data_IF_691992657829
#
_entry.id   IF_691992657829
#
_cell.length_a   1.000
_cell.length_b   1.000
_cell.length_c   1.000
_cell.angle_alpha   90.00
_cell.angle_beta   90.00
_cell.angle_gamma   90.00
#
_symmetry.space_group_name_H-M   'P 1'
#
loop_
_entity.id
_entity.type
_entity.pdbx_description
1 polymer ?
#
# COMPACT_ATOMS: atom_id res chain seq x y z
N UNK A 1 5.07 5.54 -18.68
CA UNK A 1 5.82 5.22 -17.60
C UNK A 1 5.41 5.89 -16.82
N UNK A 2 5.11 5.07 -15.56
CA UNK A 2 4.20 5.29 -14.85
C UNK A 2 5.02 6.21 -13.62
N UNK A 3 4.06 7.27 -13.25
CA UNK A 3 4.66 8.17 -11.86
C UNK A 3 5.51 7.71 -10.63
N UNK A 4 6.58 7.82 -10.52
CA UNK A 4 7.06 6.94 -9.13
C UNK A 4 6.26 7.73 -7.79
N UNK A 5 6.20 6.84 -6.19
CA UNK A 5 5.63 7.48 -5.57
C UNK A 5 6.31 6.68 -4.42
N UNK A 6 6.33 6.89 -3.13
CA UNK A 6 6.99 6.90 -1.67
C UNK A 6 5.78 6.87 -0.96
N UNK A 7 5.43 5.44 -0.21
CA UNK A 7 4.69 5.24 1.07
C UNK A 7 5.43 5.74 1.82
N UNK A 8 5.03 6.59 3.08
CA UNK A 8 5.97 6.96 4.58
C UNK A 8 5.26 6.76 5.30
N UNK A 9 5.57 6.67 6.60
CA UNK A 9 4.82 6.36 7.73
C UNK A 9 5.03 8.09 8.41
N UNK A 10 3.75 8.63 8.91
CA UNK A 10 3.05 9.42 8.97
C UNK A 10 3.79 10.30 10.01
N UNK A 11 4.81 9.58 10.96
CA UNK A 11 5.70 10.31 11.96
C UNK A 11 7.07 10.23 11.24
N UNK A 12 7.30 10.06 9.86
CA UNK A 12 8.59 10.49 9.61
C UNK A 12 8.32 11.22 7.90
N UNK A 13 7.38 11.99 8.06
CA UNK A 13 7.22 12.89 7.43
C UNK A 13 7.86 14.31 7.04
N UNK A 14 8.68 14.95 6.62
CA UNK A 14 9.31 16.21 7.21
C UNK A 14 9.04 16.83 5.74
N UNK A 15 9.57 18.65 5.97
CA UNK A 15 9.85 19.05 4.11
C UNK A 15 10.61 18.99 3.88
N UNK A 16 11.68 18.46 4.40
CA UNK A 16 12.89 17.76 3.41
C UNK A 16 12.60 17.17 2.65
N UNK A 17 11.99 15.81 3.22
CA UNK A 17 11.41 14.49 2.31
C UNK A 17 10.82 15.35 1.31
N UNK A 18 9.54 16.10 1.03
CA UNK A 18 8.83 16.36 0.03
C UNK A 18 10.29 17.25 -0.75
N UNK A 19 10.99 17.76 -0.59
CA UNK A 19 11.87 18.89 -1.53
C UNK A 19 12.67 17.38 -1.97
N UNK A 20 13.77 16.49 -1.41
CA UNK A 20 14.19 15.50 -1.91
C UNK A 20 13.36 14.65 -2.81
N UNK A 21 12.29 14.39 -3.09
CA UNK A 21 11.35 14.13 -3.58
C UNK A 21 11.11 14.75 -5.15
N UNK A 22 10.71 16.23 -5.05
CA UNK A 22 10.74 17.19 -5.61
C UNK A 22 11.88 16.84 -6.81
N UNK A 23 13.30 17.09 -6.25
CA UNK A 23 14.89 16.97 -6.65
C UNK A 23 14.74 15.76 -7.68
N UNK A 24 14.58 14.73 -7.07
CA UNK A 24 14.13 13.95 -8.03
C UNK A 24 13.55 12.66 -8.61
N UNK A 25 12.39 13.58 -8.72
CA UNK A 25 11.27 13.49 -9.74
C UNK A 25 10.17 12.40 -9.04
N UNK A 26 9.88 12.10 -7.64
CA UNK A 26 9.59 11.23 -6.92
C UNK A 26 8.06 12.49 -6.78
N UNK A 27 7.04 12.06 -7.93
CA UNK A 27 5.82 12.57 -8.06
C UNK A 27 4.75 12.10 -7.19
N UNK A 28 4.30 11.29 -6.42
CA UNK A 28 3.55 11.29 -5.16
C UNK A 28 4.40 10.36 -4.14
N UNK A 29 3.64 10.72 -2.94
CA UNK A 29 3.52 10.24 -1.82
C UNK A 29 1.92 9.48 -1.27
N UNK A 30 2.40 8.37 -0.32
CA UNK A 30 0.84 8.15 -0.39
C UNK A 30 1.71 8.21 1.87
N UNK A 31 0.70 8.70 2.24
CA UNK A 31 0.62 8.63 4.14
C UNK A 31 0.33 7.52 4.65
N UNK A 32 1.26 6.59 5.25
CA UNK A 32 1.09 5.48 5.94
C UNK A 32 0.91 6.02 7.71
N UNK A 33 -0.47 5.96 7.82
CA UNK A 33 -0.99 5.92 9.40
C UNK A 33 0.39 5.29 10.06
N UNK A 34 0.75 6.27 11.45
CA UNK A 34 1.74 5.58 12.59
C UNK A 34 0.93 5.45 13.90
N UNK A 35 1.79 4.78 14.28
CA UNK A 35 1.03 4.28 15.73
C UNK A 35 0.71 5.73 16.81
N UNK A 36 2.11 6.62 16.78
CA UNK A 36 1.74 8.02 17.19
C UNK A 36 0.80 8.69 16.53
N UNK A 37 -0.18 8.48 15.33
CA UNK A 37 -0.37 9.95 14.47
C UNK A 37 -2.17 10.49 15.66
N UNK A 38 -3.01 9.16 15.71
CA UNK A 38 -3.89 9.38 16.48
C UNK A 38 -3.88 9.96 17.36
N UNK A 39 -2.72 10.48 18.19
CA UNK A 39 -2.69 10.98 19.39
C UNK A 39 -1.98 12.24 19.43
N UNK A 40 -0.99 12.47 18.64
CA UNK A 40 -0.88 13.50 18.32
C UNK A 40 -1.95 14.95 17.30
N UNK A 41 -2.21 16.07 16.87
CA UNK A 41 -2.23 16.73 16.01
C UNK A 41 -2.17 16.26 14.85
N UNK A 42 -3.76 16.34 13.96
CA UNK A 42 -3.59 15.61 12.33
C UNK A 42 -2.42 16.68 12.07
N UNK A 43 -1.12 15.63 10.79
CA UNK A 43 -0.53 16.84 10.45
C UNK A 43 -1.20 16.85 8.97
N UNK A 44 -2.18 16.78 8.59
CA UNK A 44 -2.63 16.03 7.00
C UNK A 44 -2.47 17.98 6.55
N UNK A 45 -3.04 18.69 7.04
CA UNK A 45 -2.99 20.06 6.34
C UNK A 45 -1.53 20.76 6.24
N UNK A 46 -0.65 20.26 7.20
CA UNK A 46 1.19 20.86 6.83
C UNK A 46 1.16 19.97 5.51
N UNK A 47 0.93 18.44 5.96
CA UNK A 47 1.54 17.66 4.36
C UNK A 47 1.05 18.01 3.48
N UNK A 48 -0.65 18.60 3.07
CA UNK A 48 -0.70 19.21 2.09
C UNK A 48 -0.46 20.33 1.16
N UNK A 49 0.17 21.05 2.26
CA UNK A 49 0.96 22.36 2.15
C UNK A 49 2.41 22.17 2.04
N UNK A 50 3.08 21.10 2.17
CA UNK A 50 4.26 21.07 1.51
C UNK A 50 4.21 20.25 0.57
N UNK A 51 3.03 19.49 -0.12
CA UNK A 51 2.84 18.56 -1.52
C UNK A 51 2.66 19.77 -2.25
N UNK A 52 1.82 20.43 -1.88
CA UNK A 52 1.70 21.77 -2.54
C UNK A 52 2.93 22.51 -3.45
N UNK A 53 3.90 22.60 -2.53
CA UNK A 53 4.55 23.62 -2.79
C UNK A 53 5.98 23.12 -3.41
N UNK A 54 6.09 21.77 -3.24
CA UNK A 54 6.72 21.15 -4.06
C UNK A 54 6.46 19.94 -5.08
N UNK A 55 5.36 20.28 -5.58
CA UNK A 55 4.53 19.23 -6.71
C UNK A 55 4.42 17.92 -6.50
N UNK A 56 4.21 17.41 -5.22
CA UNK A 56 4.07 15.95 -5.38
C UNK A 56 2.36 16.28 -4.76
N UNK A 57 2.11 14.99 -5.53
CA UNK A 57 0.69 14.36 -4.80
C UNK A 57 0.35 13.36 -3.85
N UNK A 58 -0.40 14.09 -2.77
CA UNK A 58 -0.56 13.34 -1.71
C UNK A 58 -2.03 11.84 -2.60
N UNK A 59 -1.43 11.04 -2.99
CA UNK A 59 -2.00 9.83 -3.82
C UNK A 59 -2.96 9.35 -3.01
N UNK A 60 -2.04 8.67 -2.13
CA UNK A 60 -3.05 7.78 -1.40
C UNK A 60 -2.95 7.91 0.23
N UNK A 61 -3.53 7.27 1.34
CA UNK A 61 -3.43 7.27 2.79
C UNK A 61 -3.66 6.05 3.03
N UNK A 62 -2.91 4.92 3.78
CA UNK A 62 -3.05 3.77 4.56
C UNK A 62 -3.65 4.09 5.73
N UNK A 63 -4.52 3.60 6.19
CA UNK A 63 -5.73 3.34 7.09
C UNK A 63 -4.50 2.65 8.53
N UNK A 64 -5.06 2.75 9.42
CA UNK A 64 -4.17 2.09 10.68
C UNK A 64 -4.87 0.65 10.51
N UNK A 65 -3.59 0.13 10.68
CA UNK A 65 -3.81 -1.79 10.58
C UNK A 65 -3.15 -2.07 12.20
N UNK A 66 -2.46 -1.68 12.87
CA UNK A 66 -1.69 -2.37 13.80
C UNK A 66 -1.45 -0.90 14.78
N UNK A 67 -1.21 -1.42 15.93
CA UNK A 67 -1.16 -0.83 17.18
C UNK A 67 -0.34 -1.48 18.34
N UNK A 68 0.22 -0.83 19.24
CA UNK A 68 0.39 -1.87 20.55
C UNK A 68 -0.49 -2.43 21.30
N UNK A 69 -1.23 -1.33 21.51
CA UNK A 69 -2.07 -1.03 22.28
C UNK A 69 -4.33 -0.83 21.54
N UNK A 70 -4.39 -0.83 20.61
CA UNK A 70 -5.27 -1.05 19.47
C UNK A 70 -5.18 -1.69 18.28
N UNK A 71 -6.32 -2.81 18.43
CA UNK A 71 -6.46 -3.58 17.37
C UNK A 71 -7.53 -2.36 16.56
N UNK A 72 -6.50 -2.46 15.55
CA UNK A 72 -7.43 -1.60 14.21
C UNK A 72 -8.21 -2.72 13.05
N UNK A 73 -8.81 -4.09 13.60
CA UNK A 73 -9.43 -4.65 12.69
C UNK A 73 -10.99 -4.65 12.25
N UNK A 74 -11.34 -4.71 10.52
CA UNK A 74 -12.74 -4.12 10.67
C UNK A 74 -13.07 -6.11 10.13
N UNK A 75 -12.91 -7.23 10.69
CA UNK A 75 -13.33 -8.33 10.60
C UNK A 75 -13.46 -8.87 11.67
N UNK A 76 -12.89 -8.70 13.18
CA UNK A 76 -13.27 -8.84 14.44
C UNK A 76 -14.82 -8.38 15.13
N UNK A 77 -15.30 -8.96 16.02
CA UNK A 77 -16.70 -8.53 16.52
C UNK A 77 -16.54 -7.38 17.60
N UNK A 78 -15.77 -7.63 18.59
CA UNK A 78 -15.13 -6.72 19.33
C UNK A 78 -14.76 -5.20 19.14
N UNK A 79 -13.87 -5.26 17.73
CA UNK A 79 -13.38 -3.79 17.21
C UNK A 79 -14.04 -3.31 15.90
N UNK A 80 -14.54 -4.21 15.04
CA UNK A 80 -15.03 -3.25 13.98
C UNK A 80 -15.82 -2.48 13.63
N UNK A 81 -17.20 -2.21 14.81
CA UNK A 81 -17.79 -0.61 14.56
C UNK A 81 -16.86 0.09 15.24
N UNK A 82 -16.23 0.22 16.16
CA UNK A 82 -15.23 1.38 16.19
C UNK A 82 -13.97 1.76 15.27
N UNK A 83 -13.15 1.07 14.38
CA UNK A 83 -12.67 0.64 14.10
C UNK A 83 -13.15 1.46 12.39
N UNK A 84 -14.62 0.65 11.78
CA UNK A 84 -15.00 1.59 10.94
C UNK A 84 -15.29 3.18 11.66
N UNK A 85 -16.10 3.51 12.31
CA UNK A 85 -16.48 4.96 12.71
C UNK A 85 -15.00 5.43 12.84
N UNK A 86 -13.85 5.07 13.70
CA UNK A 86 -12.42 5.59 13.53
C UNK A 86 -12.01 6.31 11.66
N UNK A 87 -12.26 5.38 11.13
CA UNK A 87 -12.13 5.01 9.46
C UNK A 87 -13.02 5.96 8.51
N UNK A 88 -14.04 6.22 9.40
CA UNK A 88 -14.89 7.32 8.79
C UNK A 88 -14.30 8.76 8.81
N UNK A 89 -13.75 8.93 10.42
CA UNK A 89 -13.49 10.19 10.31
C UNK A 89 -12.14 10.46 9.98
N UNK A 90 -10.96 9.62 9.59
CA UNK A 90 -9.51 9.81 8.95
C UNK A 90 -10.18 9.67 7.75
N UNK A 91 -10.96 9.33 6.75
CA UNK A 91 -11.52 9.35 5.65
C UNK A 91 -11.47 10.58 4.87
N UNK A 92 -12.32 11.43 6.06
CA UNK A 92 -13.20 13.02 5.94
C UNK A 92 -12.19 13.95 6.09
N UNK A 93 -11.24 13.51 7.07
CA UNK A 93 -10.10 14.53 7.12
C UNK A 93 -9.08 14.26 6.03
N UNK A 94 -9.05 13.28 5.60
CA UNK A 94 -8.11 12.79 4.12
C UNK A 94 -8.21 14.12 2.57
N UNK A 95 -9.40 13.69 2.85
CA UNK A 95 -10.09 14.30 1.70
C UNK A 95 -10.30 15.93 1.76
N UNK A 96 -10.39 16.55 3.12
CA UNK A 96 -10.29 17.62 3.18
C UNK A 96 -8.83 17.89 2.60
N UNK A 97 -8.14 17.68 2.41
CA UNK A 97 -6.34 18.08 2.17
C UNK A 97 -6.42 17.44 0.74
N UNK A 98 -7.01 16.51 0.06
CA UNK A 98 -7.31 16.41 -1.23
C UNK A 98 -7.12 14.59 -1.46
N UNK A 99 -6.93 14.21 -0.72
CA UNK A 99 -6.59 12.40 -0.51
C UNK A 99 -7.83 11.76 -1.33
N UNK A 100 -7.83 10.87 -2.05
CA UNK A 100 -9.05 10.20 -2.92
C UNK A 100 -8.96 8.96 -2.77
N UNK A 101 -8.17 8.36 -2.07
CA UNK A 101 -7.70 6.84 -2.07
C UNK A 101 -7.40 6.37 -0.44
N UNK A 102 -7.75 5.11 -0.45
CA UNK A 102 -7.92 5.09 1.77
C UNK A 102 -7.75 3.86 0.81
N UNK A 103 -6.41 2.86 1.51
CA UNK A 103 -6.09 1.93 1.97
C UNK A 103 -6.52 0.82 2.79
N UNK A 104 -7.09 -0.25 2.75
CA UNK A 104 -7.14 -0.90 3.75
C UNK A 104 -7.01 -2.40 3.99
N UNK A 105 -6.51 -2.79 5.06
CA UNK A 105 -6.44 -4.03 5.45
C UNK A 105 -8.04 -4.42 5.81
N UNK A 106 -8.61 -5.75 4.75
CA UNK A 106 -9.35 -6.31 5.41
C UNK A 106 -9.77 -7.25 6.45
N UNK A 107 -8.64 -7.56 6.90
CA UNK A 107 -8.21 -8.14 8.31
C UNK A 107 -7.23 -8.04 9.10
N UNK A 108 -6.79 -8.21 10.45
CA UNK A 108 -5.57 -8.52 11.05
C UNK A 108 -5.26 -10.15 11.01
N UNK A 109 -4.40 -10.78 11.62
CA UNK A 109 -3.91 -12.20 11.40
C UNK A 109 -3.72 -12.06 13.32
N UNK A 110 -3.22 -13.82 13.36
CA UNK A 110 -4.05 -15.14 12.77
C UNK A 110 -5.64 -15.01 12.85
N UNK A 111 -5.75 -15.61 11.45
CA UNK A 111 -7.98 -15.61 11.61
C UNK A 111 -7.16 -17.87 11.18
N UNK A 112 -8.08 -18.36 12.23
CA UNK A 112 -7.93 -20.08 11.75
C UNK A 112 -9.31 -20.26 10.64
N UNK A 113 -8.78 -21.13 10.38
CA UNK A 113 -9.53 -21.60 8.98
C UNK A 113 -11.53 -21.77 9.47
N UNK A 114 -11.45 -22.22 10.75
CA UNK A 114 -12.74 -22.00 11.63
C UNK A 114 -13.70 -20.96 11.68
N UNK A 115 -12.40 -20.08 11.93
CA UNK A 115 -13.04 -19.16 11.77
C UNK A 115 -13.17 -17.96 10.87
N UNK A 116 -12.51 -18.07 9.69
CA UNK A 116 -12.53 -17.97 8.52
C UNK A 116 -13.83 -16.87 8.10
N UNK A 117 -14.59 -17.98 7.53
CA UNK A 117 -15.91 -17.71 7.19
C UNK A 117 -16.61 -16.32 7.90
N UNK A 118 -16.91 -16.60 9.62
CA UNK A 118 -16.99 -15.20 10.67
C UNK A 118 -16.17 -13.86 10.19
N UNK A 119 -15.37 -14.11 10.01
CA UNK A 119 -14.08 -12.87 9.58
C UNK A 119 -14.69 -12.32 8.13
N UNK A 120 -14.81 -13.26 7.20
CA UNK A 120 -14.70 -12.56 5.75
C UNK A 120 -16.37 -12.03 5.84
N UNK A 121 -17.11 -12.82 6.17
CA UNK A 121 -18.50 -11.77 6.54
C UNK A 121 -18.74 -10.53 6.88
N UNK A 122 -17.83 -10.65 8.01
CA UNK A 122 -18.10 -9.19 8.73
C UNK A 122 -16.88 -8.27 8.23
N UNK A 123 -15.52 -8.51 7.34
CA UNK A 123 -15.23 -8.01 6.75
C UNK A 123 -16.00 -7.52 5.85
N UNK A 124 -16.55 -8.13 4.92
CA UNK A 124 -17.62 -7.26 3.80
C UNK A 124 -18.48 -6.43 4.21
N UNK A 125 -19.34 -6.30 5.70
CA UNK A 125 -20.36 -5.54 6.13
C UNK A 125 -19.27 -4.21 6.38
N UNK A 126 -18.19 -4.52 6.76
CA UNK A 126 -17.49 -3.09 7.68
C UNK A 126 -16.96 -2.75 6.20
N UNK A 127 -16.65 -3.50 5.24
CA UNK A 127 -16.25 -2.86 3.87
C UNK A 127 -16.81 -1.92 2.74
N UNK A 128 -18.44 -3.04 2.91
CA UNK A 128 -19.93 -2.27 2.47
C UNK A 128 -19.85 -0.49 2.93
N UNK A 129 -19.61 -0.62 4.63
CA UNK A 129 -20.07 0.81 5.20
C UNK A 129 -19.43 1.91 4.50
N UNK A 130 -17.92 1.37 4.85
CA UNK A 130 -16.46 2.38 4.30
C UNK A 130 -16.78 2.93 2.88
N UNK A 131 -17.37 1.63 2.28
CA UNK A 131 -17.20 2.03 0.65
C UNK A 131 -18.33 3.18 0.36
N UNK A 132 -19.69 3.01 0.95
CA UNK A 132 -20.53 3.96 0.96
C UNK A 132 -20.23 5.31 1.41
N UNK A 133 -19.62 5.52 2.61
CA UNK A 133 -19.25 6.18 3.49
C UNK A 133 -18.09 6.92 2.12
N UNK A 134 -16.74 6.78 1.73
CA UNK A 134 -16.02 7.48 0.90
C UNK A 134 -16.91 7.69 -0.14
N UNK A 135 -17.33 7.08 -0.83
CA UNK A 135 -18.23 8.03 -2.02
C UNK A 135 -19.09 8.57 -1.92
N UNK A 136 -19.40 8.95 -0.56
CA UNK A 136 -20.45 10.00 -0.36
C UNK A 136 -19.36 11.99 -0.37
N UNK A 137 -18.07 10.90 -0.08
CA UNK A 137 -16.81 12.18 0.03
C UNK A 137 -16.35 12.03 -1.19
N UNK A 138 -16.19 11.92 -2.50
CA UNK A 138 -15.77 11.63 -3.56
C UNK A 138 -14.40 10.59 -3.47
N UNK A 139 -14.47 10.03 -2.58
CA UNK A 139 -13.26 8.94 -2.68
C UNK A 139 -13.09 7.64 -2.63
N UNK A 140 -12.25 6.81 -2.72
CA UNK A 140 -11.81 4.98 -2.65
C UNK A 140 -11.86 4.12 -1.81
N UNK A 141 -12.21 3.00 -1.41
CA UNK A 141 -11.69 2.58 -0.29
C UNK A 141 -10.91 1.55 -1.67
N UNK A 142 -9.88 1.21 -0.95
CA UNK A 142 -8.76 -0.14 -2.01
C UNK A 142 -8.36 -0.66 -1.09
N UNK A 143 -8.81 -2.29 -1.05
CA UNK A 143 -8.19 -3.31 -0.19
C UNK A 143 -7.50 -3.70 -0.96
N UNK A 144 -6.28 -4.49 0.23
CA UNK A 144 -5.07 -4.56 0.27
C UNK A 144 -5.03 -6.14 -0.03
N UNK A 145 -4.54 -6.85 -0.38
CA UNK A 145 -4.22 -8.30 -0.31
C UNK A 145 -3.07 -8.47 0.52
N UNK A 146 -3.26 -9.62 1.67
CA UNK A 146 -2.56 -9.53 2.45
C UNK A 146 -1.52 -10.50 2.56
N UNK A 147 -0.98 -11.21 3.52
CA UNK A 147 -0.24 -12.44 3.23
C UNK A 147 -0.86 -13.45 4.76
N UNK A 148 -0.28 -14.47 4.17
CA UNK A 148 -0.41 -15.63 5.48
C UNK A 148 -1.83 -15.91 6.13
N UNK A 149 -2.25 -15.51 7.00
CA UNK A 149 -3.46 -15.85 7.65
C UNK A 149 -4.60 -14.98 7.53
N UNK A 150 -3.54 -13.72 6.79
CA UNK A 150 -5.54 -12.32 6.88
C UNK A 150 -6.04 -12.82 5.40
N UNK A 151 -6.84 -12.05 5.43
CA UNK A 151 -8.14 -12.20 4.50
C UNK A 151 -7.40 -11.62 3.34
N UNK A 152 -8.22 -11.86 2.30
CA UNK A 152 -7.32 -11.36 0.67
C UNK A 152 -5.75 -11.79 0.55
N UNK A 153 -5.44 -13.08 0.62
CA UNK A 153 -4.12 -13.69 0.64
C UNK A 153 -3.86 -14.13 -0.87
N UNK A 154 -4.92 -14.23 -1.64
CA UNK A 154 -5.10 -14.77 -2.94
C UNK A 154 -6.63 -14.11 -3.86
N UNK A 155 -6.42 -14.21 -5.17
CA UNK A 155 -7.26 -13.48 -5.88
C UNK A 155 -8.96 -14.30 -5.53
N UNK A 156 -9.04 -15.46 -5.32
CA UNK A 156 -10.59 -15.78 -4.93
C UNK A 156 -11.16 -15.21 -3.39
N UNK A 157 -10.09 -15.03 -2.37
CA UNK A 157 -10.98 -14.13 -1.51
C UNK A 157 -10.80 -12.57 -1.62
N UNK A 158 -9.61 -11.88 -2.35
CA UNK A 158 -9.94 -10.52 -2.94
C UNK A 158 -11.54 -10.38 -3.54
N UNK A 159 -11.64 -11.39 -4.37
CA UNK A 159 -12.71 -11.02 -5.27
C UNK A 159 -13.94 -11.46 -4.66
N UNK A 160 -14.13 -12.28 -3.48
CA UNK A 160 -14.99 -12.03 -2.42
C UNK A 160 -15.26 -10.74 -1.53
N UNK A 161 -14.18 -10.52 -0.93
CA UNK A 161 -14.16 -9.10 -0.33
C UNK A 161 -14.62 -7.91 -1.08
N UNK A 162 -14.21 -7.96 -2.81
CA UNK A 162 -14.78 -7.10 -3.35
C UNK A 162 -16.09 -7.12 -3.91
N UNK A 163 -16.95 -8.32 -3.29
CA UNK A 163 -18.32 -8.54 -4.27
C UNK A 163 -18.96 -7.90 -3.00
N UNK A 164 -18.52 -7.38 -1.84
CA UNK A 164 -19.17 -6.00 -1.03
C UNK A 164 -19.94 -5.30 -1.48
N UNK A 165 -18.49 -4.46 -2.39
CA UNK A 165 -19.52 -3.02 -3.09
C UNK A 165 -18.76 -2.77 -4.55
N UNK A 166 -19.59 -2.30 -5.45
CA UNK A 166 -19.09 -1.89 -6.47
C UNK A 166 -17.86 -1.36 -7.01
N UNK A 167 -17.75 -0.23 -6.09
CA UNK A 167 -16.69 0.79 -5.98
C UNK A 167 -15.34 0.49 -5.44
N UNK A 168 -15.26 -0.47 -4.94
CA UNK A 168 -14.03 -1.10 -3.83
C UNK A 168 -13.29 -1.34 -5.13
N UNK A 169 -11.96 -0.89 -4.89
CA UNK A 169 -10.82 -1.32 -5.77
C UNK A 169 -9.60 -1.89 -4.91
N UNK A 170 -8.60 -2.33 -5.56
CA UNK A 170 -7.60 -3.06 -4.92
C UNK A 170 -6.14 -2.12 -5.12
N UNK A 171 -5.57 -2.21 -3.74
CA UNK A 171 -4.09 -1.89 -3.85
C UNK A 171 -3.51 -3.40 -3.87
N UNK A 172 -2.55 -3.32 -4.73
CA UNK A 172 -1.83 -4.19 -4.89
C UNK A 172 -0.52 -4.51 -4.42
N UNK A 173 -0.36 -5.46 -3.24
CA UNK A 173 1.44 -5.05 -2.45
C UNK A 173 2.10 -6.36 -3.38
N UNK A 174 3.13 -6.29 -3.85
CA UNK A 174 3.95 -7.52 -4.35
C UNK A 174 4.86 -8.27 -3.87
N UNK A 175 4.60 -7.95 -2.14
CA UNK A 175 5.37 -8.78 -1.26
C UNK A 175 4.21 -9.35 -0.49
N UNK A 176 3.12 -9.73 -0.57
CA UNK A 176 2.44 -10.25 0.12
C UNK A 176 1.59 -11.36 -0.77
N UNK A 177 1.32 -11.54 -1.99
CA UNK A 177 1.23 -13.20 -2.85
C UNK A 177 2.16 -14.27 -2.30
N UNK A 178 2.00 -15.10 -1.27
CA UNK A 178 2.61 -16.14 -1.04
C UNK A 178 1.77 -17.52 -1.28
N UNK A 179 0.98 -17.64 -2.24
CA UNK A 179 -0.21 -18.52 -2.47
C UNK A 179 -0.14 -18.42 -3.71
N UNK A 180 -0.05 -17.89 -4.30
CA UNK A 180 -0.45 -17.17 -6.01
C UNK A 180 0.62 -16.77 -6.97
N UNK A 181 0.71 -17.08 -8.02
CA UNK A 181 1.37 -16.34 -8.96
C UNK A 181 0.78 -14.89 -8.71
N UNK A 182 2.14 -13.70 -8.96
CA UNK A 182 1.17 -12.30 -9.10
C UNK A 182 0.45 -12.10 -10.83
N UNK A 183 1.16 -12.95 -11.44
CA UNK A 183 0.70 -12.89 -13.10
C UNK A 183 -1.18 -13.48 -12.91
N UNK A 184 -1.31 -14.15 -11.74
CA UNK A 184 -2.55 -14.64 -11.69
C UNK A 184 -3.58 -14.22 -11.18
N UNK A 185 -2.88 -13.22 -9.99
CA UNK A 185 -3.74 -12.22 -9.15
C UNK A 185 -3.56 -10.98 -10.20
N UNK A 186 -3.01 -10.49 -10.80
CA UNK A 186 -3.14 -9.27 -11.79
C UNK A 186 -4.24 -9.54 -12.68
N UNK A 187 -3.95 -10.69 -13.55
CA UNK A 187 -4.99 -11.21 -14.49
C UNK A 187 -6.47 -11.12 -13.88
N UNK A 188 -6.43 -11.99 -12.79
CA UNK A 188 -8.04 -12.14 -11.77
C UNK A 188 -8.38 -10.45 -11.66
N UNK A 189 -7.77 -9.42 -11.15
CA UNK A 189 -8.27 -8.39 -10.22
C UNK A 189 -8.70 -7.14 -11.55
N UNK A 190 -7.35 -7.32 -12.41
CA UNK A 190 -7.56 -6.03 -14.05
C UNK A 190 -7.78 -5.30 -13.46
N UNK A 191 -8.76 -4.27 -14.20
CA UNK A 191 -8.47 -3.06 -13.52
C UNK A 191 -9.38 -2.33 -12.31
N UNK A 192 -9.47 -3.86 -11.82
CA UNK A 192 -9.95 -2.69 -9.86
C UNK A 192 -8.56 -2.45 -9.94
N UNK A 193 -7.25 -3.09 -10.09
CA UNK A 193 -5.88 -2.05 -9.57
C UNK A 193 -5.68 -1.13 -9.73
N UNK A 194 -5.93 -0.03 -8.33
CA UNK A 194 -5.61 1.34 -8.56
C UNK A 194 -4.79 1.91 -8.07
N UNK A 195 -3.68 1.24 -7.39
CA UNK A 195 -2.90 1.67 -6.73
C UNK A 195 -1.66 0.18 -6.43
N UNK A 196 -0.64 0.62 -6.57
CA UNK A 196 0.47 -0.92 -5.94
C UNK A 196 1.52 -0.27 -4.45
N UNK A 197 1.83 -1.08 -4.03
CA UNK A 197 2.78 -1.03 -2.87
C UNK A 197 3.63 -2.11 -3.79
N UNK A 198 4.86 -1.61 -3.94
CA UNK A 198 5.95 -2.21 -4.47
C UNK A 198 7.34 -2.27 -3.31
N UNK A 199 7.22 -3.55 -3.55
CA UNK A 199 8.49 -3.87 -2.77
C UNK A 199 8.87 -5.60 -3.03
N UNK A 200 9.82 -5.81 -2.46
CA UNK A 200 10.71 -7.15 -3.13
C UNK A 200 10.78 -8.45 -2.00
N UNK A 201 10.90 -9.33 -2.07
CA UNK A 201 10.73 -10.38 -1.27
C UNK A 201 11.35 -11.73 -1.88
N UNK A 202 11.08 -12.96 -1.41
CA UNK A 202 11.94 -14.05 -1.05
C UNK A 202 10.53 -15.35 -1.43
N UNK A 203 9.67 -14.94 -1.45
CA UNK A 203 8.29 -15.73 -2.04
C UNK A 203 8.06 -16.71 -0.80
N UNK A 204 8.96 -16.65 0.86
CA UNK A 204 8.76 -17.43 1.81
C UNK A 204 7.80 -16.55 2.88
N UNK A 205 8.25 -15.16 3.11
CA UNK A 205 7.76 -14.02 4.03
C UNK A 205 7.59 -12.56 3.29
N UNK A 206 6.61 -12.12 3.77
CA UNK A 206 6.51 -10.83 3.73
C UNK A 206 8.22 -9.97 4.26
N UNK A 207 9.07 -8.73 3.36
CA UNK A 207 10.28 -8.60 3.80
C UNK A 207 10.51 -6.93 3.35
N UNK A 208 9.21 -6.44 2.57
CA UNK A 208 9.56 -5.09 2.36
C UNK A 208 11.19 -4.43 1.72
N UNK A 209 11.65 -5.60 1.26
CA UNK A 209 13.01 -5.36 0.36
C UNK A 209 12.81 -4.41 -0.51
N UNK A 210 13.77 -3.70 -1.02
CA UNK A 210 14.12 -2.70 -2.26
C UNK A 210 14.08 -3.41 -3.42
N UNK A 211 13.18 -3.84 -4.81
CA UNK A 211 13.37 -4.16 -5.94
C UNK A 211 14.49 -4.56 -6.43
N UNK A 212 15.22 -5.56 -6.81
CA UNK A 212 16.19 -6.22 -7.17
C UNK A 212 17.02 -6.53 -6.09
N UNK A 213 16.36 -6.48 -4.59
CA UNK A 213 16.47 -7.25 -3.24
C UNK A 213 16.39 -8.24 -3.26
N UNK A 214 15.44 -9.28 -3.81
CA UNK A 214 14.46 -10.05 -3.49
C UNK A 214 14.41 -10.85 -4.98
N UNK A 215 13.31 -11.62 -5.26
CA UNK A 215 13.35 -12.86 -6.24
C UNK A 215 12.39 -12.45 -7.07
N UNK A 216 11.51 -11.53 -6.78
CA UNK A 216 10.51 -10.91 -8.17
C UNK A 216 11.30 -10.55 -9.50
N UNK A 217 10.64 -11.21 -10.40
CA UNK A 217 10.24 -10.93 -12.06
C UNK A 217 10.13 -9.47 -11.97
N UNK A 218 10.78 -8.39 -11.99
CA UNK A 218 10.17 -7.08 -12.26
C UNK A 218 9.56 -6.54 -13.39
N UNK A 219 10.42 -7.28 -14.72
CA UNK A 219 9.71 -6.73 -15.97
C UNK A 219 8.71 -7.94 -16.40
N UNK A 220 8.83 -8.57 -15.49
CA UNK A 220 7.50 -9.62 -16.16
C UNK A 220 6.10 -9.15 -15.37
N UNK A 221 6.30 -8.49 -14.10
CA UNK A 221 5.50 -7.37 -13.44
C UNK A 221 5.14 -6.14 -13.66
N UNK A 222 5.91 -5.75 -14.07
CA UNK A 222 5.26 -4.64 -15.05
C UNK A 222 4.98 -4.75 -16.42
N UNK A 223 5.12 -5.48 -17.04
CA UNK A 223 4.75 -6.27 -18.37
C UNK A 223 2.89 -6.45 -18.26
N UNK A 224 2.56 -7.15 -17.03
CA UNK A 224 1.66 -7.64 -16.52
C UNK A 224 0.47 -6.75 -15.90
N UNK A 225 0.72 -5.67 -15.33
CA UNK A 225 0.61 -4.53 -14.99
C UNK A 225 -0.01 -3.53 -16.21
N UNK A 226 0.86 -3.74 -17.07
CA UNK A 226 0.60 -2.53 -18.44
C UNK A 226 -0.85 -3.64 -19.36
N UNK A 227 -0.58 -4.97 -19.50
CA UNK A 227 -1.58 -5.69 -19.76
C UNK A 227 -3.40 -5.36 -19.02
N UNK A 228 -2.65 -5.80 -17.87
CA UNK A 228 -4.12 -5.32 -17.46
C UNK A 228 -4.46 -4.01 -17.23
N UNK A 229 -3.44 -3.22 -17.75
CA UNK A 229 -4.45 -1.71 -18.08
C UNK A 229 -4.07 -0.62 -16.56
N UNK A 230 -3.41 -1.15 -15.89
CA UNK A 230 -2.71 -0.09 -14.80
C UNK A 230 -2.15 1.08 -15.19
N UNK A 231 -2.55 1.89 -14.78
CA UNK A 231 -2.07 3.26 -14.90
C UNK A 231 -2.14 4.43 -13.91
N UNK A 232 -1.63 4.02 -12.70
CA UNK A 232 -1.29 5.14 -11.32
C UNK A 232 -0.27 4.65 -11.15
N UNK A 233 0.03 5.06 -10.19
CA UNK A 233 1.55 5.82 -9.24
C UNK A 233 2.21 4.05 -9.48
N UNK A 234 3.36 4.02 -9.63
CA UNK A 234 4.50 3.10 -9.43
C UNK A 234 4.95 3.76 -7.28
N UNK A 235 3.72 2.93 -6.50
CA UNK A 235 4.25 3.30 -5.10
C UNK A 235 5.23 2.44 -4.15
N UNK A 236 6.21 2.93 -4.41
CA UNK A 236 7.05 1.76 -3.13
C UNK A 236 7.16 2.01 -1.72
N UNK A 237 6.86 0.37 -1.48
CA UNK A 237 6.16 0.46 0.19
C UNK A 237 7.71 -0.11 0.45
N UNK A 238 8.59 0.20 0.75
CA UNK A 238 9.98 -0.10 1.44
C UNK A 238 10.67 0.88 2.38
N UNK A 239 11.90 0.62 2.97
CA UNK A 239 12.54 1.22 3.72
C UNK A 239 13.84 2.17 3.10
N UNK A 240 14.11 2.76 3.01
CA UNK A 240 15.13 3.85 2.65
C UNK A 240 16.14 3.62 3.19
N UNK A 241 16.04 3.87 4.35
CA UNK A 241 17.09 3.25 5.10
C UNK A 241 18.27 1.76 4.87
N UNK A 242 19.13 1.49 5.57
CA UNK A 242 20.62 0.51 5.58
C UNK A 242 19.55 -0.26 6.37
N UNK A 243 18.87 -1.17 7.10
CA UNK A 243 18.14 -1.80 7.99
C UNK A 243 19.32 -3.15 8.28
N UNK A 244 20.07 -3.02 9.53
CA UNK A 244 21.03 -4.21 9.71
C UNK A 244 22.42 -4.43 8.87
N UNK A 245 22.81 -2.98 8.10
CA UNK A 245 23.96 -3.04 7.49
C UNK A 245 23.93 -4.26 5.96
N UNK A 246 22.51 -4.49 5.82
CA UNK A 246 22.42 -5.17 4.32
C UNK A 246 22.67 -4.29 2.64
N UNK A 247 23.03 -2.95 3.10
CA UNK A 247 23.13 -2.23 1.89
C UNK A 247 24.30 -1.71 2.27
N UNK A 248 24.94 -1.46 1.00
CA UNK A 248 26.38 -0.12 1.07
C UNK A 248 25.94 0.93 1.55
N UNK A 249 24.89 1.79 1.25
CA UNK A 249 24.62 2.88 1.87
C UNK A 249 23.02 2.77 2.07
N UNK A 250 22.38 3.65 2.90
CA UNK A 250 21.10 4.22 2.52
C UNK A 250 20.58 4.41 0.97
N UNK A 251 19.59 4.21 1.06
CA UNK A 251 18.46 4.50 -0.54
C UNK A 251 18.43 6.15 -0.38
N UNK A 252 17.89 6.97 -1.44
CA UNK A 252 17.76 8.01 -1.74
C UNK A 252 16.49 8.20 -2.89
N UNK A 253 16.18 9.01 -2.91
CA UNK A 253 14.99 9.29 -3.97
C UNK A 253 15.02 9.35 -5.26
N UNK A 254 16.44 9.30 -5.95
CA UNK A 254 17.02 9.20 -6.81
C UNK A 254 17.27 7.93 -7.16
N UNK A 255 17.67 6.83 -6.54
CA UNK A 255 17.55 5.27 -6.27
C UNK A 255 16.17 5.12 -6.71
N UNK A 256 15.04 5.10 -6.32
CA UNK A 256 13.72 5.19 -6.18
C UNK A 256 13.16 5.12 -8.04
N UNK A 257 14.15 6.31 -8.67
CA UNK A 257 13.49 6.71 -9.67
C UNK A 257 14.49 6.15 -10.67
N UNK A 258 15.59 5.79 -10.12
CA UNK A 258 16.54 4.91 -11.42
C UNK A 258 16.25 3.55 -11.35
N UNK A 259 15.61 2.72 -10.11
CA UNK A 259 15.08 1.49 -10.29
C UNK A 259 13.79 1.25 -11.05
N UNK A 260 13.08 2.37 -10.92
CA UNK A 260 11.51 2.69 -11.43
C UNK A 260 12.24 2.47 -13.39
N UNK A 261 13.01 3.35 -13.61
CA UNK A 261 13.88 3.46 -14.73
C UNK A 261 13.86 2.25 -15.64
N UNK A 262 15.06 1.47 -14.87
CA UNK A 262 15.44 0.50 -15.11
C UNK A 262 14.27 -0.71 -15.52
N UNK A 263 13.36 -1.05 -14.33
CA UNK A 263 12.51 -1.79 -14.65
C UNK A 263 11.12 -1.56 -15.60
N UNK A 264 10.80 -0.26 -16.00
CA UNK A 264 10.30 -0.24 -17.02
C UNK A 264 10.70 0.06 -18.20
N UNK A 265 11.95 -0.10 -18.70
CA UNK A 265 12.67 0.27 -19.38
C UNK A 265 13.37 -1.34 -19.95
N UNK A 266 13.36 -2.38 -19.43
CA UNK A 266 13.92 -3.77 -19.40
C UNK A 266 15.13 -3.70 -18.94
N UNK A 267 15.22 -3.19 -18.17
CA UNK A 267 17.06 -3.37 -17.87
C UNK A 267 17.24 -4.30 -16.85
N UNK A 268 18.76 -4.24 -16.63
CA UNK A 268 18.85 -5.22 -15.85
C UNK A 268 18.97 -4.30 -14.08
N UNK A 269 18.11 -4.24 -13.07
CA UNK A 269 17.97 -4.01 -11.99
C UNK A 269 19.04 -3.99 -10.91
N UNK A 270 19.29 -2.42 -10.50
CA UNK A 270 20.67 -2.26 -9.85
C UNK A 270 20.03 -2.59 -8.46
N UNK A 271 21.14 -3.36 -7.98
CA UNK A 271 21.02 -3.80 -6.60
C UNK A 271 22.14 -3.31 -5.74
N UNK A 272 21.77 -2.84 -4.20
CA UNK A 272 22.35 -2.20 -3.41
C UNK A 272 23.12 -3.09 -2.20
N UNK A 273 22.51 -4.29 -2.19
CA UNK A 273 22.89 -5.66 -1.47
C UNK A 273 24.34 -5.70 -1.35
N UNK A 274 25.17 -5.54 -0.01
CA UNK A 274 26.30 -6.13 0.27
C UNK A 274 26.80 -7.46 -0.40
N UNK A 275 25.24 -8.65 0.03
CA UNK A 275 25.93 -9.99 -0.40
C UNK A 275 24.49 -10.16 -1.16
N UNK A 276 24.64 -10.72 -2.23
CA UNK A 276 23.34 -10.63 -2.95
C UNK A 276 22.52 -12.37 -2.72
N UNK A 277 21.47 -12.55 -2.45
CA UNK A 277 20.71 -13.75 -2.30
C UNK A 277 21.26 -14.41 -3.77
N UNK A 278 21.55 -15.89 -3.06
CA UNK A 278 22.29 -16.75 -4.05
C UNK A 278 20.88 -17.61 -4.35
#
# INVERSE_FOLDING_TARGET
MYPVGLSVASTRITEEMFQNMENAGVAAMEVSHSRKFHLEADNLPQFSAWAKQYGVDLWSYHLPFWDDELKFDISDVPTADATVKLFCSIIEEGVSVGIKKFIIHPSTEPISDEDRPSHMERSKKSLYMLAEFAKTKGAVMCVENLPRTCLGKNSAEMLELLSAHPDLRVCFDTNHLLQEPFVDFIRAMGDKIVTLHVSDYDYIDEKHWFPGEGLVDWHLLCNTLKEAGYNGVWMYETGIGNPKNRRTRDLTCDDLVQNAKEIFEGKPVTSYLIEKLV
#
